data_IF_781648141733
#
_entry.id   IF_781648141733
#
_cell.length_a   1.000
_cell.length_b   1.000
_cell.length_c   1.000
_cell.angle_alpha   90.00
_cell.angle_beta   90.00
_cell.angle_gamma   90.00
#
_symmetry.space_group_name_H-M   'P 1'
#
loop_
_entity.id
_entity.type
_entity.pdbx_description
1 polymer ?
#
# COMPACT_ATOMS: atom_id res chain seq x y z
N UNK A 1 1.65 16.59 -14.55
CA UNK A 1 1.08 15.63 -14.45
C UNK A 1 0.41 15.53 -15.83
N UNK A 2 1.22 14.80 -16.73
CA UNK A 2 0.54 14.59 -18.19
C UNK A 2 -0.78 13.86 -18.36
N UNK A 3 -1.37 14.31 -18.60
CA UNK A 3 -3.29 13.04 -18.18
C UNK A 3 -3.58 12.02 -19.40
N UNK A 4 -3.67 10.74 -18.53
CA UNK A 4 -3.40 9.73 -19.63
C UNK A 4 -4.94 9.68 -20.06
N UNK A 5 -4.93 10.04 -21.54
CA UNK A 5 -6.85 9.85 -21.86
C UNK A 5 -7.07 8.88 -22.03
N UNK A 6 -6.24 7.39 -21.72
CA UNK A 6 -7.28 6.31 -22.01
C UNK A 6 -7.55 5.90 -20.61
N UNK A 7 -7.25 6.95 -19.71
CA UNK A 7 -7.56 6.27 -18.37
C UNK A 7 -8.94 7.23 -17.77
N UNK A 8 -8.88 8.49 -18.45
CA UNK A 8 -9.41 9.52 -18.03
C UNK A 8 -10.78 8.62 -19.39
N UNK A 9 -10.88 8.10 -20.33
CA UNK A 9 -11.63 7.52 -20.92
C UNK A 9 -12.60 6.27 -20.01
N UNK A 10 -12.19 5.75 -19.20
CA UNK A 10 -12.46 4.65 -18.65
C UNK A 10 -13.19 4.94 -17.63
N UNK A 11 -12.76 6.05 -17.27
CA UNK A 11 -13.23 6.68 -15.64
C UNK A 11 -14.90 7.04 -16.55
N UNK A 12 -14.78 7.87 -17.20
CA UNK A 12 -15.73 8.53 -17.95
C UNK A 12 -16.85 7.39 -18.03
N UNK A 13 -16.25 5.99 -18.80
CA UNK A 13 -17.17 4.91 -19.55
C UNK A 13 -17.61 4.89 -17.74
N UNK A 14 -17.36 4.89 -16.98
CA UNK A 14 -17.81 3.42 -15.57
C UNK A 14 -18.25 4.87 -15.04
N UNK A 15 -18.51 5.75 -14.92
CA UNK A 15 -19.80 6.61 -14.61
C UNK A 15 -20.92 6.57 -15.66
N UNK A 16 -20.77 6.30 -16.72
CA UNK A 16 -21.96 5.91 -17.66
C UNK A 16 -22.60 4.82 -17.30
N UNK A 17 -21.72 4.14 -17.26
CA UNK A 17 -22.87 2.53 -16.72
C UNK A 17 -23.05 2.24 -15.80
N UNK A 18 -22.33 3.18 -14.53
CA UNK A 18 -23.17 3.41 -12.99
C UNK A 18 -24.71 4.32 -13.24
N UNK A 19 -24.85 4.97 -14.29
CA UNK A 19 -25.66 5.50 -14.33
C UNK A 19 -27.00 4.93 -15.27
N UNK A 20 -26.42 3.10 -15.72
CA UNK A 20 -27.25 2.46 -16.50
C UNK A 20 -27.84 3.19 -18.19
N UNK A 21 -27.13 3.98 -18.30
CA UNK A 21 -26.67 5.18 -20.04
C UNK A 21 -26.07 4.09 -20.80
N UNK A 22 -27.07 4.35 -21.88
CA UNK A 22 -26.10 4.14 -23.35
C UNK A 22 -25.30 5.64 -24.09
N UNK A 23 -24.48 5.13 -24.85
CA UNK A 23 -23.35 6.70 -25.20
C UNK A 23 -24.38 7.44 -25.77
N UNK A 24 -25.94 7.22 -25.98
CA UNK A 24 -26.35 8.39 -26.77
C UNK A 24 -26.92 9.15 -25.53
N UNK A 25 -27.45 8.34 -24.70
CA UNK A 25 -28.78 8.85 -23.73
C UNK A 25 -27.63 9.49 -22.61
N UNK A 26 -25.81 9.23 -22.28
CA UNK A 26 -25.84 10.04 -22.05
C UNK A 26 -24.69 11.30 -22.42
N UNK A 27 -24.46 11.09 -23.62
CA UNK A 27 -24.54 12.37 -24.93
C UNK A 27 -25.64 13.49 -23.91
N UNK A 28 -27.11 13.12 -24.07
CA UNK A 28 -28.20 13.76 -24.28
C UNK A 28 -27.96 14.03 -22.57
N UNK A 29 -27.99 13.57 -21.81
CA UNK A 29 -28.43 14.19 -20.41
C UNK A 29 -26.89 15.18 -20.04
N UNK A 30 -25.78 15.12 -20.54
CA UNK A 30 -24.63 15.97 -20.41
C UNK A 30 -24.91 17.40 -21.34
N UNK A 31 -25.54 17.28 -22.22
CA UNK A 31 -26.14 18.10 -22.96
C UNK A 31 -27.28 19.01 -22.45
N UNK A 32 -28.54 18.27 -21.91
CA UNK A 32 -29.54 18.74 -21.41
C UNK A 32 -28.96 19.72 -19.76
N UNK A 33 -28.18 18.82 -18.66
CA UNK A 33 -27.70 19.71 -18.05
C UNK A 33 -27.14 20.95 -17.91
N UNK A 34 -26.30 20.93 -19.31
CA UNK A 34 -25.54 22.14 -19.83
C UNK A 34 -26.21 23.42 -20.43
N UNK A 35 -27.28 22.75 -20.95
CA UNK A 35 -28.13 23.95 -21.78
C UNK A 35 -27.73 24.07 -23.00
N UNK A 36 -27.24 22.98 -23.56
CA UNK A 36 -26.18 22.60 -24.97
C UNK A 36 -27.75 23.12 -25.98
N UNK A 37 -27.55 23.71 -27.23
CA UNK A 37 -28.16 24.03 -28.39
C UNK A 37 -28.38 22.56 -29.07
N UNK A 38 -27.05 21.60 -28.89
CA UNK A 38 -27.27 20.26 -29.56
C UNK A 38 -26.67 19.47 -29.22
N UNK A 39 -27.12 17.98 -28.89
CA UNK A 39 -27.04 16.65 -28.48
C UNK A 39 -25.52 16.26 -28.75
N UNK A 40 -24.75 16.23 -27.62
CA UNK A 40 -23.26 15.27 -27.66
C UNK A 40 -23.76 13.97 -28.65
N UNK A 41 -23.33 13.99 -29.38
CA UNK A 41 -23.14 12.25 -30.03
C UNK A 41 -22.49 11.12 -29.67
N UNK A 42 -23.23 10.33 -29.31
CA UNK A 42 -22.20 8.81 -29.02
C UNK A 42 -21.22 8.79 -29.63
N UNK A 43 -20.61 9.17 -31.16
CA UNK A 43 -19.39 9.02 -31.51
C UNK A 43 -18.77 9.95 -30.68
N UNK A 44 -18.94 11.33 -30.16
CA UNK A 44 -18.30 12.06 -28.94
C UNK A 44 -17.49 11.35 -27.83
N UNK A 45 -19.14 10.84 -26.99
CA UNK A 45 -19.27 10.29 -26.40
C UNK A 45 -17.85 9.05 -26.21
N UNK A 46 -17.97 8.27 -27.33
CA UNK A 46 -17.22 6.93 -27.86
C UNK A 46 -15.87 7.28 -27.62
N UNK A 47 -15.33 8.45 -28.26
CA UNK A 47 -14.21 8.86 -28.43
C UNK A 47 -13.04 9.28 -27.26
N UNK A 48 -14.12 10.12 -26.26
CA UNK A 48 -13.44 10.30 -24.69
C UNK A 48 -13.56 9.03 -23.97
N UNK A 49 -14.70 8.01 -24.21
CA UNK A 49 -14.26 6.96 -23.53
C UNK A 49 -13.03 5.47 -23.75
N UNK A 50 -12.58 5.58 -25.17
CA UNK A 50 -11.32 5.26 -26.21
C UNK A 50 -9.96 6.30 -25.92
N UNK A 51 -10.09 7.37 -25.03
CA UNK A 51 -8.76 8.22 -24.99
C UNK A 51 -8.46 8.71 -26.03
N UNK A 52 -9.21 8.77 -27.27
CA UNK A 52 -9.13 9.74 -28.66
C UNK A 52 -9.12 11.19 -28.34
N UNK A 53 -9.99 11.76 -27.38
CA UNK A 53 -9.77 13.07 -27.23
C UNK A 53 -10.46 13.08 -25.70
N UNK A 54 -10.59 14.35 -24.82
CA UNK A 54 -10.87 14.81 -23.35
C UNK A 54 -11.96 15.62 -23.61
N UNK A 55 -13.07 15.72 -22.89
CA UNK A 55 -14.11 16.68 -22.78
C UNK A 55 -13.57 17.64 -22.73
N UNK A 56 -14.62 19.11 -22.55
CA UNK A 56 -14.03 20.66 -22.82
C UNK A 56 -14.11 20.31 -21.10
N UNK A 57 -13.33 21.67 -20.15
CA UNK A 57 -13.60 21.85 -19.11
C UNK A 57 -15.17 21.67 -18.36
N UNK A 58 -16.30 22.53 -18.84
CA UNK A 58 -17.52 22.67 -18.67
C UNK A 58 -18.16 20.96 -19.01
N UNK A 59 -17.49 20.10 -19.49
CA UNK A 59 -18.14 19.12 -19.69
C UNK A 59 -17.86 17.98 -18.49
N UNK A 60 -16.57 18.36 -18.30
CA UNK A 60 -15.19 17.58 -17.46
C UNK A 60 -15.99 17.19 -15.82
N UNK A 61 -16.52 18.91 -15.71
CA UNK A 61 -17.10 19.19 -14.58
C UNK A 61 -18.69 18.63 -14.47
N UNK A 62 -19.32 18.39 -15.17
CA UNK A 62 -20.99 17.90 -15.55
C UNK A 62 -20.45 16.28 -15.40
N UNK A 63 -20.22 15.78 -16.26
CA UNK A 63 -19.18 14.27 -15.77
C UNK A 63 -19.24 14.14 -14.65
N UNK A 64 -18.19 14.90 -13.97
CA UNK A 64 -18.04 14.75 -12.38
C UNK A 64 -19.21 15.11 -11.40
N UNK A 65 -19.97 16.07 -11.73
CA UNK A 65 -20.89 16.02 -10.86
C UNK A 65 -22.11 14.70 -11.14
N UNK A 66 -22.46 14.00 -12.63
CA UNK A 66 -23.05 13.23 -12.94
C UNK A 66 -22.61 11.80 -11.90
N UNK A 67 -21.23 11.94 -12.03
CA UNK A 67 -20.51 10.82 -11.52
C UNK A 67 -20.62 10.96 -9.79
N UNK A 68 -20.76 11.94 -9.21
CA UNK A 68 -20.40 12.35 -7.88
C UNK A 68 -18.51 11.68 -7.54
N UNK A 69 -18.07 12.65 -8.02
CA UNK A 69 -16.46 12.58 -8.35
C UNK A 69 -15.79 14.15 -8.56
N UNK A 70 -14.62 13.95 -7.93
CA UNK A 70 -14.61 15.49 -8.37
C UNK A 70 -13.70 15.35 -9.98
N UNK A 71 -13.24 16.82 -10.31
CA UNK A 71 -12.97 17.14 -12.02
C UNK A 71 -11.14 16.17 -11.45
N UNK A 72 -11.02 15.99 -10.37
CA UNK A 72 -9.45 15.49 -10.40
C UNK A 72 -9.27 14.59 -10.63
N UNK A 73 -10.32 13.65 -10.11
CA UNK A 73 -10.92 11.99 -9.74
C UNK A 73 -10.86 11.79 -11.17
N UNK A 74 -11.28 11.93 -12.03
CA UNK A 74 -11.48 12.08 -13.53
C UNK A 74 -10.47 11.75 -14.58
N UNK A 75 -9.60 13.48 -13.97
CA UNK A 75 -8.33 13.38 -14.67
C UNK A 75 -7.46 12.56 -14.77
N UNK A 76 -7.21 12.20 -13.27
CA UNK A 76 -5.54 12.28 -12.91
C UNK A 76 -5.95 10.70 -11.56
N UNK A 77 -7.40 10.15 -11.83
CA UNK A 77 -7.54 9.20 -10.42
C UNK A 77 -7.27 9.54 -9.08
N UNK A 78 -6.98 10.30 -8.71
CA UNK A 78 -6.81 11.02 -7.53
C UNK A 78 -8.35 11.22 -6.70
N UNK A 79 -8.85 10.42 -5.59
CA UNK A 79 -9.61 10.72 -5.13
C UNK A 79 -9.21 11.43 -4.11
N UNK A 80 -8.12 11.88 -2.77
CA UNK A 80 -7.88 12.94 -2.48
C UNK A 80 -6.21 13.56 -2.69
N UNK A 81 -6.35 14.46 -2.88
CA UNK A 81 -5.06 15.12 -2.96
C UNK A 81 -4.13 15.41 -1.84
N UNK A 82 -2.40 15.72 -1.71
CA UNK A 82 -2.24 15.85 -0.46
C UNK A 82 -2.53 17.00 0.30
N UNK A 83 -3.22 18.30 0.02
CA UNK A 83 -3.67 18.95 0.37
C UNK A 83 -5.28 18.64 1.10
N UNK A 84 -5.89 17.45 0.13
CA UNK A 84 -7.28 17.05 0.81
C UNK A 84 -6.81 16.27 2.11
N UNK A 85 -5.99 15.75 2.17
CA UNK A 85 -5.66 15.10 3.15
C UNK A 85 -4.51 15.53 4.78
N UNK A 86 -4.07 16.44 3.90
CA UNK A 86 -3.65 17.81 4.86
C UNK A 86 -4.54 18.73 5.93
N UNK A 87 -5.78 18.81 5.09
CA UNK A 87 -6.64 19.62 5.54
C UNK A 87 -7.59 18.54 6.62
N UNK A 88 -7.74 17.85 5.65
CA UNK A 88 -8.72 16.57 6.48
C UNK A 88 -8.85 15.29 6.94
N UNK A 89 -7.23 15.44 7.31
CA UNK A 89 -6.74 13.91 7.79
C UNK A 89 -7.75 13.87 9.22
N UNK A 90 -8.02 14.38 10.03
CA UNK A 90 -8.29 13.99 11.67
C UNK A 90 -10.00 14.23 11.58
N UNK A 91 -10.85 14.44 10.32
CA UNK A 91 -12.25 14.29 10.05
C UNK A 91 -12.62 12.99 10.24
N UNK A 92 -13.76 12.11 10.74
CA UNK A 92 -14.01 11.57 10.79
C UNK A 92 -14.28 10.41 9.78
N UNK A 93 -14.54 11.22 8.87
CA UNK A 93 -15.16 10.75 6.89
C UNK A 93 -13.39 9.90 6.53
N UNK A 94 -12.46 10.87 6.78
CA UNK A 94 -10.93 10.74 5.96
C UNK A 94 -10.38 9.42 7.19
N UNK A 95 -10.89 9.39 8.63
CA UNK A 95 -9.76 8.68 9.22
C UNK A 95 -10.71 7.11 9.03
N UNK A 96 -12.04 7.03 8.72
CA UNK A 96 -12.36 5.71 8.48
C UNK A 96 -12.47 5.07 7.24
N UNK A 97 -11.89 6.36 6.04
CA UNK A 97 -11.63 5.76 4.98
C UNK A 97 -9.84 5.27 5.03
N UNK A 98 -9.24 5.70 5.55
CA UNK A 98 -7.91 5.46 6.15
C UNK A 98 -8.05 4.19 6.99
N UNK A 99 -8.25 3.49 7.83
CA UNK A 99 -9.14 2.55 8.40
C UNK A 99 -9.53 1.48 7.79
N UNK A 100 -10.30 1.54 6.89
CA UNK A 100 -10.86 0.37 6.02
C UNK A 100 -10.03 0.33 4.77
N UNK A 101 -8.98 1.23 4.25
CA UNK A 101 -8.23 0.90 3.47
C UNK A 101 -6.68 0.31 3.97
N UNK A 102 -6.49 0.85 5.27
CA UNK A 102 -5.96 -0.24 6.60
C UNK A 102 -5.94 -1.99 5.86
N UNK A 103 -7.08 -2.11 6.86
CA UNK A 103 -8.07 -3.28 6.91
C UNK A 103 -8.12 -3.99 5.08
N UNK A 104 -8.05 -3.40 4.86
CA UNK A 104 -8.52 -3.89 3.27
C UNK A 104 -7.20 -4.53 2.81
N UNK A 105 -5.97 -3.52 3.18
CA UNK A 105 -4.98 -4.18 2.44
C UNK A 105 -4.25 -5.15 3.28
N UNK A 106 -4.34 -5.01 4.93
CA UNK A 106 -3.90 -6.27 5.36
C UNK A 106 -4.85 -7.44 5.24
N UNK A 107 -5.59 -7.57 5.08
CA UNK A 107 -6.49 -8.91 4.58
C UNK A 107 -6.84 -9.56 3.36
N UNK A 108 -6.34 -8.71 2.44
CA UNK A 108 -6.25 -9.06 0.85
C UNK A 108 -5.25 -9.12 -0.15
N UNK A 109 -3.94 -7.67 0.51
CA UNK A 109 -3.17 -7.37 -0.29
C UNK A 109 -1.42 -7.73 0.09
N UNK A 110 -1.62 -7.74 1.77
CA UNK A 110 -0.06 -7.98 2.42
C UNK A 110 0.48 -9.40 1.50
N UNK A 111 -0.71 -10.15 1.55
CA UNK A 111 0.46 -11.62 1.30
C UNK A 111 -0.12 -11.81 -0.49
N UNK A 112 -0.51 -11.05 -1.07
CA UNK A 112 -1.14 -11.31 -2.46
C UNK A 112 -0.25 -11.45 -3.54
N UNK A 113 1.28 -10.95 -3.03
CA UNK A 113 2.05 -11.37 -4.14
C UNK A 113 3.62 -12.06 -3.62
N UNK A 114 3.66 -13.00 -3.95
CA UNK A 114 5.32 -13.36 -3.32
C UNK A 114 6.50 -12.69 -3.84
N UNK A 115 6.58 -11.68 -4.84
CA UNK A 115 7.12 -11.05 -4.82
C UNK A 115 7.61 -9.73 -3.96
N UNK A 116 6.72 -9.31 -3.17
CA UNK A 116 6.35 -8.53 -2.19
C UNK A 116 7.36 -8.85 -0.61
N UNK A 117 8.46 -8.86 -0.76
CA UNK A 117 9.64 -8.82 -0.40
C UNK A 117 9.62 -8.87 1.50
N UNK A 118 8.51 -7.50 1.61
CA UNK A 118 8.31 -7.05 2.88
C UNK A 118 6.76 -7.49 3.61
N UNK A 119 6.45 -8.40 2.96
CA UNK A 119 5.12 -9.35 3.59
C UNK A 119 5.31 -10.10 4.57
N UNK A 120 6.03 -10.20 4.45
CA UNK A 120 6.73 -11.81 5.46
C UNK A 120 6.61 -11.32 6.89
N UNK A 121 8.00 -10.23 6.64
CA UNK A 121 8.00 -9.61 7.87
C UNK A 121 7.34 -8.49 8.68
N UNK A 122 6.09 -8.43 7.63
CA UNK A 122 5.25 -7.31 8.44
C UNK A 122 4.13 -8.19 8.65
N UNK A 123 3.94 -9.13 8.38
CA UNK A 123 2.85 -10.20 8.71
C UNK A 123 3.61 -11.15 10.20
N UNK A 124 4.47 -11.39 10.20
CA UNK A 124 4.93 -11.18 11.75
C UNK A 124 5.05 -10.60 12.54
N UNK A 125 5.41 -9.32 12.33
CA UNK A 125 5.27 -8.42 13.51
C UNK A 125 3.59 -8.14 13.65
N UNK A 126 2.71 -8.25 12.68
CA UNK A 126 1.19 -8.19 13.29
C UNK A 126 0.74 -9.29 13.91
N UNK A 127 1.57 -10.59 13.61
CA UNK A 127 1.44 -11.81 14.71
C UNK A 127 1.53 -11.63 15.90
N UNK A 128 2.95 -10.78 15.84
CA UNK A 128 2.76 -10.74 17.56
C UNK A 128 2.32 -9.65 18.26
N UNK A 129 2.25 -9.05 17.82
CA UNK A 129 1.00 -7.93 18.11
C UNK A 129 -0.77 -8.61 18.32
N UNK A 130 -1.22 -9.56 17.47
CA UNK A 130 -2.77 -10.08 17.93
C UNK A 130 -1.85 -10.82 18.87
N UNK A 131 -1.03 -11.65 19.14
CA UNK A 131 -0.62 -12.71 20.11
C UNK A 131 -0.51 -12.09 21.24
N UNK A 132 0.41 -10.95 21.35
CA UNK A 132 0.88 -10.99 22.32
C UNK A 132 0.54 -9.24 23.52
N UNK A 133 -0.33 -8.57 22.31
CA UNK A 133 -1.30 -7.33 22.92
C UNK A 133 -2.30 -7.61 22.80
N UNK A 134 -3.16 -8.14 22.65
CA UNK A 134 -4.49 -8.23 22.87
C UNK A 134 -5.21 -7.17 21.38
N UNK A 135 -4.33 -7.23 19.89
CA UNK A 135 -4.68 -6.46 18.78
C UNK A 135 -5.83 -7.02 17.96
N UNK A 136 -6.75 -6.44 17.95
CA UNK A 136 -7.20 -7.50 16.29
C UNK A 136 -6.93 -6.20 15.16
N UNK A 137 -7.37 -6.83 13.91
CA UNK A 137 -7.13 -5.93 13.02
C UNK A 137 -8.08 -4.69 13.12
N UNK A 138 -9.23 -4.53 14.00
CA UNK A 138 -10.22 -2.71 13.66
C UNK A 138 -9.48 -2.12 14.42
N UNK A 139 -8.91 -2.61 16.30
CA UNK A 139 -8.12 -2.26 17.08
C UNK A 139 -6.57 -1.62 16.76
N UNK A 140 -5.96 -2.56 15.53
CA UNK A 140 -4.58 -1.84 14.97
C UNK A 140 -4.78 -0.67 14.03
N UNK A 141 -6.14 -1.27 13.11
CA UNK A 141 -6.37 0.05 11.86
C UNK A 141 -6.26 1.36 12.98
N UNK A 142 -7.08 1.22 13.56
CA UNK A 142 -7.36 2.44 14.69
C UNK A 142 -6.19 3.45 15.15
N UNK A 143 -5.27 2.10 15.55
CA UNK A 143 -3.85 2.89 15.57
C UNK A 143 -2.89 3.51 14.94
N UNK A 144 -3.02 2.66 13.85
CA UNK A 144 -2.69 2.69 12.83
C UNK A 144 -2.87 4.02 11.84
N UNK A 145 -3.81 4.82 11.76
CA UNK A 145 -4.89 5.62 11.63
C UNK A 145 -4.49 6.86 12.65
N UNK A 146 -4.25 6.59 13.96
CA UNK A 146 -3.75 8.06 15.12
C UNK A 146 -2.70 8.12 14.42
N UNK A 147 -1.09 7.07 14.06
CA UNK A 147 -0.55 7.59 13.82
C UNK A 147 -0.06 8.47 12.62
N UNK A 148 -0.52 7.91 11.29
CA UNK A 148 -0.50 8.81 10.01
C UNK A 148 -1.09 9.80 10.22
N UNK A 149 -2.05 10.09 11.42
CA UNK A 149 -2.68 11.38 11.60
C UNK A 149 -2.40 12.34 12.15
N UNK A 150 -0.96 12.34 12.91
CA UNK A 150 -0.40 13.08 13.74
C UNK A 150 0.17 13.88 13.12
N UNK A 151 0.28 15.04 13.06
CA UNK A 151 1.10 16.31 12.40
C UNK A 151 2.46 16.24 12.24
N UNK A 152 3.07 15.98 13.76
CA UNK A 152 4.48 15.44 13.43
C UNK A 152 5.06 14.71 12.79
N UNK A 153 4.87 14.01 12.42
CA UNK A 153 5.17 12.40 11.51
C UNK A 153 4.75 13.18 10.01
N UNK A 154 4.93 13.85 9.58
CA UNK A 154 4.31 14.20 7.83
C UNK A 154 5.28 13.29 6.81
N UNK A 155 5.73 12.78 7.54
CA UNK A 155 6.39 11.59 6.53
C UNK A 155 5.45 10.53 5.83
N UNK A 156 4.44 10.58 6.93
CA UNK A 156 3.39 9.00 6.55
C UNK A 156 2.14 9.63 5.56
N UNK A 157 2.56 11.21 5.19
CA UNK A 157 1.46 11.27 4.35
C UNK A 157 1.42 11.08 3.17
N UNK A 158 2.75 10.05 2.09
CA UNK A 158 2.40 9.75 1.20
C UNK A 158 2.04 8.32 1.00
N UNK A 159 2.10 7.57 2.14
CA UNK A 159 1.94 6.27 2.98
C UNK A 159 -0.03 6.45 2.84
N UNK A 160 -0.17 7.41 3.26
CA UNK A 160 -2.08 7.95 3.19
C UNK A 160 -2.14 7.84 2.19
N UNK A 161 -1.36 9.18 0.95
CA UNK A 161 -1.61 9.32 -0.63
C UNK A 161 -2.20 8.05 -1.11
N UNK A 162 -1.29 6.88 -0.85
CA UNK A 162 -1.33 5.68 -1.65
C UNK A 162 -2.46 4.83 -0.98
N UNK A 163 -2.65 4.80 0.16
CA UNK A 163 -3.73 4.37 0.52
C UNK A 163 -5.56 4.62 0.06
N UNK A 164 -5.58 5.86 -0.10
CA UNK A 164 -6.68 6.53 -0.43
C UNK A 164 -6.93 6.20 -2.12
N UNK A 165 -5.45 6.46 -2.61
CA UNK A 165 -5.40 6.77 -4.63
C UNK A 165 -4.88 5.78 -5.37
N UNK A 166 -4.63 4.49 -4.72
CA UNK A 166 -3.63 3.31 -5.87
C UNK A 166 -4.63 2.38 -5.23
N UNK A 167 -4.31 1.56 -6.45
CA UNK A 167 -4.89 0.19 -6.65
C UNK A 167 -3.80 -0.77 -5.75
N UNK A 168 -4.12 -1.82 -5.21
CA UNK A 168 -3.17 -2.73 -3.92
C UNK A 168 -2.86 -3.88 -4.93
N UNK A 169 -3.67 -4.10 -5.66
CA UNK A 169 -3.07 -5.12 -7.06
C UNK A 169 -1.81 -4.81 -7.42
N UNK A 170 -1.30 -3.66 -7.40
CA UNK A 170 0.02 -3.15 -8.26
C UNK A 170 0.73 -2.78 -7.29
N UNK A 171 2.50 -4.44 -7.55
CA UNK A 171 3.05 -5.25 -7.04
C UNK A 171 4.13 -3.53 -6.44
N UNK A 172 4.43 -2.89 -7.23
CA UNK A 172 5.07 -1.48 -6.37
C UNK A 172 4.37 -0.94 -5.09
N UNK A 173 2.86 -0.65 -5.43
CA UNK A 173 2.10 -0.11 -4.39
C UNK A 173 2.15 -1.10 -3.46
N UNK A 174 2.34 -2.60 -3.75
CA UNK A 174 2.28 -3.58 -2.08
C UNK A 174 3.24 -3.28 -1.53
N UNK A 175 4.58 -3.23 -2.59
CA UNK A 175 6.06 -2.95 -1.62
C UNK A 175 6.09 -1.57 -0.87
N UNK A 176 5.64 -0.61 -1.43
CA UNK A 176 5.51 0.48 -0.49
C UNK A 176 4.24 0.64 0.47
N UNK A 177 3.38 -0.41 0.67
CA UNK A 177 2.49 -0.10 1.58
C UNK A 177 3.08 -1.22 2.86
N UNK A 178 3.36 -1.86 2.25
CA UNK A 178 4.00 -2.99 3.17
C UNK A 178 5.44 -2.65 3.91
N UNK A 179 6.03 -2.32 3.47
CA UNK A 179 7.24 -1.54 3.71
C UNK A 179 6.70 -0.25 4.67
N UNK A 180 6.00 0.73 4.69
CA UNK A 180 5.21 1.71 5.61
C UNK A 180 4.32 1.05 6.69
N UNK A 181 3.57 0.41 6.47
CA UNK A 181 2.78 -0.55 7.29
C UNK A 181 3.61 -0.90 8.33
N UNK A 182 4.99 -1.81 8.18
CA UNK A 182 6.04 -2.34 8.83
C UNK A 182 6.52 -1.40 9.78
N UNK A 183 6.99 0.13 9.12
CA UNK A 183 7.24 1.16 9.80
C UNK A 183 6.31 1.35 11.03
N UNK A 184 5.20 1.59 10.77
CA UNK A 184 4.20 2.12 11.27
C UNK A 184 4.29 1.16 12.83
N UNK A 185 3.84 -0.65 12.36
CA UNK A 185 3.70 -1.78 13.35
C UNK A 185 4.73 -1.23 14.24
N UNK A 186 6.19 -1.21 13.69
CA UNK A 186 7.44 -0.67 14.61
C UNK A 186 7.29 0.39 15.87
N UNK A 187 6.68 1.52 15.62
CA UNK A 187 6.21 2.44 16.31
C UNK A 187 5.38 1.74 17.48
N UNK A 188 4.63 0.90 16.81
CA UNK A 188 3.22 0.67 18.11
C UNK A 188 4.24 -0.46 18.61
N UNK A 189 4.78 -1.22 18.07
CA UNK A 189 5.82 -2.31 19.06
C UNK A 189 6.33 -1.82 20.48
N UNK A 190 6.88 -0.47 19.99
CA UNK A 190 8.12 0.63 21.28
C UNK A 190 6.73 0.34 22.63
N UNK A 191 5.86 0.57 22.61
CA UNK A 191 4.76 0.65 23.66
C UNK A 191 5.28 -1.07 24.25
N UNK A 192 5.46 -1.55 23.89
CA UNK A 192 5.09 -3.27 24.46
C UNK A 192 6.90 -3.83 24.51
N UNK A 193 7.69 -3.77 25.86
CA UNK A 193 8.96 -4.03 25.59
C UNK A 193 8.74 -5.82 25.58
N UNK A 194 8.30 -6.44 25.82
CA UNK A 194 8.66 -7.80 25.44
C UNK A 194 8.41 -8.22 23.67
N UNK A 195 7.70 -7.68 23.09
CA UNK A 195 7.40 -7.17 21.94
C UNK A 195 8.42 -7.00 20.91
N UNK A 196 9.14 -5.35 20.90
CA UNK A 196 10.33 -5.17 20.97
C UNK A 196 11.30 -6.51 20.89
N UNK A 197 11.89 -6.93 21.93
CA UNK A 197 12.58 -7.99 22.34
C UNK A 197 12.36 -9.19 20.96
N UNK A 198 11.52 -9.40 20.79
CA UNK A 198 10.90 -10.42 19.77
C UNK A 198 10.87 -9.67 18.30
N UNK A 199 10.83 -8.66 18.23
CA UNK A 199 11.07 -8.15 16.90
C UNK A 199 12.80 -7.74 16.94
N UNK A 200 13.45 -7.46 17.73
CA UNK A 200 14.98 -7.73 17.67
C UNK A 200 15.63 -9.38 17.44
N UNK A 201 15.14 -10.05 17.78
CA UNK A 201 15.64 -11.43 17.55
C UNK A 201 14.81 -11.66 16.00
N UNK A 202 13.86 -11.42 15.32
CA UNK A 202 13.72 -11.33 13.92
C UNK A 202 14.19 -10.41 13.10
N UNK A 203 14.64 -9.54 13.47
CA UNK A 203 15.42 -8.93 12.50
C UNK A 203 17.14 -9.83 12.47
N UNK A 204 17.55 -9.69 13.78
CA UNK A 204 18.63 -11.02 13.99
C UNK A 204 18.61 -12.21 12.63
N UNK A 205 17.78 -13.01 12.76
CA UNK A 205 17.04 -13.61 11.98
C UNK A 205 16.88 -13.74 10.50
N UNK A 206 16.30 -12.59 9.95
CA UNK A 206 16.23 -11.74 8.91
C UNK A 206 17.60 -11.80 8.26
N UNK A 207 18.19 -11.40 8.89
CA UNK A 207 19.85 -10.74 8.64
C UNK A 207 20.52 -11.97 8.71
N UNK A 208 20.35 -13.13 8.99
CA UNK A 208 20.92 -14.37 8.99
C UNK A 208 20.96 -14.59 7.74
N UNK A 209 19.35 -14.96 7.11
CA UNK A 209 18.78 -15.62 6.13
C UNK A 209 19.71 -14.65 4.87
N UNK A 210 19.47 -13.46 4.68
CA UNK A 210 20.48 -12.15 3.93
C UNK A 210 21.66 -12.54 3.60
N UNK A 211 22.03 -12.99 4.49
CA UNK A 211 24.07 -13.29 5.04
C UNK A 211 24.02 -14.46 3.98
N UNK A 212 23.23 -15.60 4.78
CA UNK A 212 23.14 -17.10 3.68
C UNK A 212 23.16 -16.77 2.09
N UNK A 213 21.77 -16.09 1.79
CA UNK A 213 21.36 -15.60 0.42
C UNK A 213 22.49 -15.00 -1.05
N UNK A 214 22.99 -13.77 -0.20
CA UNK A 214 24.26 -13.44 -0.49
C UNK A 214 25.50 -14.07 -0.64
N UNK A 215 25.54 -15.51 0.20
CA UNK A 215 26.75 -15.92 0.32
C UNK A 215 26.91 -17.39 -0.62
N UNK A 216 25.69 -17.93 -1.16
CA UNK A 216 25.41 -19.14 -2.07
C UNK A 216 25.36 -19.02 -3.71
N UNK A 217 26.06 -19.14 -4.14
CA UNK A 217 25.73 -19.22 -5.93
C UNK A 217 24.54 -20.36 -6.11
N UNK A 218 24.30 -20.08 -7.22
CA UNK A 218 23.00 -21.17 -7.31
C UNK A 218 23.36 -21.32 -8.52
N UNK A 219 23.40 -22.84 -8.92
CA UNK A 219 23.75 -23.47 -10.03
C UNK A 219 22.09 -24.65 -9.92
N UNK A 220 21.79 -24.13 -11.60
CA UNK A 220 20.75 -24.81 -11.89
C UNK A 220 20.72 -25.79 -12.66
N UNK A 221 20.76 -27.04 -11.78
CA UNK A 221 19.94 -28.42 -12.65
C UNK A 221 18.96 -28.63 -13.06
N UNK A 222 18.35 -28.10 -14.28
CA UNK A 222 16.74 -28.32 -14.90
C UNK A 222 16.06 -27.67 -13.61
N UNK A 223 14.41 -27.30 -14.41
CA UNK A 223 13.22 -26.76 -14.28
C UNK A 223 12.75 -26.66 -12.72
N UNK A 224 13.22 -28.02 -12.13
CA UNK A 224 12.63 -28.24 -10.94
C UNK A 224 13.29 -28.06 -9.30
N UNK A 225 14.76 -27.96 -9.46
CA UNK A 225 15.82 -27.85 -8.40
C UNK A 225 16.93 -26.94 -8.31
N UNK A 226 16.92 -25.59 -7.60
CA UNK A 226 18.17 -25.20 -7.37
C UNK A 226 19.15 -25.44 -6.47
N UNK A 227 20.37 -25.81 -6.65
CA UNK A 227 21.41 -26.40 -5.65
C UNK A 227 21.60 -25.16 -5.74
N UNK A 228 22.28 -24.99 -4.80
CA UNK A 228 22.75 -24.06 -3.61
C UNK A 228 24.35 -24.25 -3.36
N UNK A 229 25.57 -23.12 -3.33
CA UNK A 229 26.78 -23.51 -2.45
C UNK A 229 27.49 -22.18 -2.25
N UNK A 230 28.19 -22.28 -1.19
CA UNK A 230 28.90 -21.00 -0.26
C UNK A 230 29.97 -20.85 -1.94
N UNK A 231 29.76 -19.72 -1.83
CA UNK A 231 31.02 -19.12 -2.54
C UNK A 231 32.58 -19.77 -2.60
N UNK A 232 33.36 -20.17 -3.59
CA UNK A 232 34.42 -20.80 -3.39
C UNK A 232 35.47 -19.54 -2.87
N UNK A 233 35.67 -18.15 -3.20
CA UNK A 233 36.44 -17.30 -1.74
C UNK A 233 36.08 -17.37 -0.39
N UNK A 234 35.08 -18.00 0.00
CA UNK A 234 34.40 -17.55 1.21
C UNK A 234 34.67 -18.76 2.06
N UNK A 235 35.74 -18.23 3.40
CA UNK A 235 36.27 -19.34 4.22
C UNK A 235 35.16 -19.74 4.60
N UNK A 236 35.19 -20.87 4.57
CA UNK A 236 34.01 -21.77 5.22
C UNK A 236 34.04 -21.96 6.97
N UNK A 237 35.49 -22.00 7.21
CA UNK A 237 35.23 -21.78 9.17
C UNK A 237 34.70 -20.12 9.72
N UNK A 238 35.06 -19.09 8.90
CA UNK A 238 34.82 -18.06 9.51
C UNK A 238 33.65 -17.59 9.02
N UNK A 239 32.93 -18.00 8.03
CA UNK A 239 31.47 -17.98 7.51
C UNK A 239 30.70 -18.40 8.88
N UNK A 240 30.78 -20.10 8.55
CA UNK A 240 30.40 -20.21 10.08
C UNK A 240 29.80 -19.64 11.49
N UNK A 241 31.79 -19.35 11.80
CA UNK A 241 31.32 -18.73 13.20
C UNK A 241 31.03 -17.31 12.95
N UNK A 242 30.56 -16.55 11.43
CA UNK A 242 29.76 -15.74 11.87
C UNK A 242 28.11 -16.17 11.92
N UNK A 243 27.42 -16.77 11.14
CA UNK A 243 26.40 -17.07 11.49
C UNK A 243 26.46 -17.92 12.96
N UNK A 244 27.28 -18.36 13.42
CA UNK A 244 27.27 -18.89 15.44
C UNK A 244 27.15 -17.59 16.16
N UNK A 245 28.08 -16.50 15.44
CA UNK A 245 27.85 -15.34 16.40
C UNK A 245 26.77 -14.78 16.52
N UNK A 246 25.86 -14.86 15.33
CA UNK A 246 24.16 -13.92 15.23
C UNK A 246 23.58 -14.66 16.11
N UNK A 247 23.79 -16.01 15.95
CA UNK A 247 22.90 -17.04 16.85
C UNK A 247 23.10 -16.94 18.48
N UNK A 248 24.24 -16.58 18.85
CA UNK A 248 24.37 -16.30 19.77
C UNK A 248 23.97 -15.01 20.78
N UNK A 249 24.02 -13.92 19.84
CA UNK A 249 23.47 -12.44 19.70
C UNK A 249 22.13 -12.62 19.94
N UNK A 250 21.23 -13.63 19.09
CA UNK A 250 20.04 -14.08 19.15
C UNK A 250 19.61 -14.49 20.98
N UNK A 251 20.05 -15.80 20.97
CA UNK A 251 20.08 -16.16 21.98
C UNK A 251 20.19 -15.54 23.30
N UNK A 252 21.36 -14.33 23.32
CA UNK A 252 21.12 -13.14 24.48
C UNK A 252 20.46 -12.37 24.62
N UNK A 253 20.27 -12.01 23.43
CA UNK A 253 18.70 -10.39 23.68
C UNK A 253 17.42 -11.28 24.20
N UNK A 254 17.27 -12.95 23.79
CA UNK A 254 15.88 -13.57 24.42
C UNK A 254 16.24 -13.71 26.18
N UNK A 255 17.50 -14.64 26.40
CA UNK A 255 17.32 -14.46 27.74
C UNK A 255 17.93 -13.16 28.82
N UNK A 256 18.33 -12.22 28.44
CA UNK A 256 18.70 -11.25 28.66
C UNK A 256 17.89 -10.25 28.85
N UNK A 257 16.90 -10.02 30.03
CA UNK A 257 16.24 -8.92 30.14
C UNK A 257 16.67 -7.42 30.44
N UNK A 258 17.91 -7.22 30.63
CA UNK A 258 18.83 -6.44 31.00
C UNK A 258 18.60 -4.93 29.37
N UNK A 259 18.06 -5.53 28.62
CA UNK A 259 17.30 -3.82 27.75
C UNK A 259 16.57 -3.50 28.16
N UNK A 260 15.70 -4.33 29.04
CA UNK A 260 14.63 -3.36 29.40
C UNK A 260 14.30 -2.83 30.90
N UNK A 261 14.28 -1.71 30.98
CA UNK A 261 14.61 -0.90 32.59
C UNK A 261 13.23 -1.55 33.00
N UNK A 262 13.40 -1.95 34.69
CA UNK A 262 12.45 -2.27 35.20
C UNK A 262 11.65 -1.09 36.08
N UNK A 263 10.99 -0.31 35.70
CA UNK A 263 10.73 0.89 35.89
C UNK A 263 8.90 0.71 36.29
#
# INVERSE_FOLDING_TARGET
MDIDKLEVGKRIKNIRLNKSKNLREFGELISKNLKEDKNISDSIVSRWEKGVSIPSAKRLKEIADIGNVSVNYLLYGVKATYKDIHDNINTVSMKNEIMDNFERFLKYYLLYSEYNNYSIKTAELLDLLFENAGYDITTLTKDLCALVSDKRFSFYQHGVYLLLNEDFSKLHVQLYLSEFIYNLLVQITLDYPNIYIKNLVLQITETKERIKDISHKKDAYTEFEIETHLADFINHKEYKKLLDNLSQLEKKITNDNSLIDNN
#
